data_IF_498162813412
#
_entry.id   IF_498162813412
#
_cell.length_a   1.000
_cell.length_b   1.000
_cell.length_c   1.000
_cell.angle_alpha   90.00
_cell.angle_beta   90.00
_cell.angle_gamma   90.00
#
_symmetry.space_group_name_H-M   'P 1'
#
loop_
_entity.id
_entity.type
_entity.pdbx_description
1 polymer ?
#
# COMPACT_ATOMS: atom_id res chain seq x y z
N UNK A 1 -30.30 -8.82 33.80
CA UNK A 1 -29.27 -9.83 33.18
C UNK A 1 -28.04 -8.38 32.55
N UNK A 2 -27.12 -9.16 32.30
CA UNK A 2 -26.06 -8.66 31.66
C UNK A 2 -26.40 -8.42 30.20
N UNK A 3 -25.79 -7.68 29.28
CA UNK A 3 -25.74 -7.58 28.26
C UNK A 3 -25.28 -9.19 27.72
N UNK A 4 -24.21 -9.81 27.92
CA UNK A 4 -24.16 -10.88 27.15
C UNK A 4 -25.35 -11.86 27.12
N UNK A 5 -26.41 -11.77 27.98
CA UNK A 5 -27.35 -12.55 28.36
C UNK A 5 -28.61 -11.97 27.72
N UNK A 6 -28.50 -10.95 27.07
CA UNK A 6 -29.67 -10.42 26.28
C UNK A 6 -29.45 -10.66 24.83
N UNK A 7 -27.81 -10.91 24.69
CA UNK A 7 -27.72 -11.49 23.08
C UNK A 7 -28.00 -12.40 23.04
N UNK A 8 -27.63 -13.16 24.05
CA UNK A 8 -27.92 -14.83 23.41
C UNK A 8 -29.30 -15.34 23.82
N UNK A 9 -30.33 -14.57 24.80
CA UNK A 9 -31.13 -15.00 24.97
C UNK A 9 -32.39 -14.10 24.32
N UNK A 10 -32.52 -12.70 23.62
CA UNK A 10 -33.35 -12.03 23.08
C UNK A 10 -32.74 -12.17 21.87
N UNK A 11 -33.66 -12.36 20.85
CA UNK A 11 -33.41 -12.59 19.01
C UNK A 11 -33.40 -10.60 18.77
N UNK A 12 -34.09 -10.12 19.51
CA UNK A 12 -34.25 -8.89 18.70
C UNK A 12 -33.57 -7.46 19.51
N UNK A 13 -32.95 -8.16 20.43
CA UNK A 13 -32.37 -6.99 21.36
C UNK A 13 -30.68 -7.59 20.59
N UNK A 14 -30.43 -9.21 20.31
CA UNK A 14 -29.38 -9.14 19.50
C UNK A 14 -29.04 -8.29 17.70
N UNK A 15 -30.23 -8.57 17.38
CA UNK A 15 -30.29 -7.61 15.82
C UNK A 15 -30.21 -6.33 16.25
N UNK A 16 -30.63 -5.23 17.22
CA UNK A 16 -30.52 -4.24 17.11
C UNK A 16 -29.32 -3.79 17.88
N UNK A 17 -28.62 -4.96 18.68
CA UNK A 17 -27.36 -4.52 19.45
C UNK A 17 -25.51 -4.78 18.21
N UNK A 18 -26.38 -5.85 17.23
CA UNK A 18 -25.14 -5.81 16.22
C UNK A 18 -25.47 -4.23 15.54
N UNK A 19 -26.69 -4.30 15.06
CA UNK A 19 -26.54 -2.87 14.00
C UNK A 19 -26.16 -1.90 14.74
N UNK A 20 -25.90 -1.28 16.06
CA UNK A 20 -25.82 0.09 16.65
C UNK A 20 -24.36 -0.51 16.83
N UNK A 21 -23.71 -1.74 17.70
CA UNK A 21 -22.47 -1.84 17.69
C UNK A 21 -21.27 -1.90 16.28
N UNK A 22 -21.76 -1.86 15.22
CA UNK A 22 -20.79 -1.87 14.00
C UNK A 22 -20.76 -0.34 14.23
N UNK A 23 -21.75 0.38 13.99
CA UNK A 23 -21.67 1.68 14.07
C UNK A 23 -20.98 2.41 15.10
N UNK A 24 -20.67 2.28 16.06
CA UNK A 24 -20.09 2.04 17.09
C UNK A 24 -18.42 1.56 16.89
N UNK A 25 -18.07 1.00 16.36
CA UNK A 25 -17.04 0.44 16.12
C UNK A 25 -16.50 1.73 15.01
N UNK A 26 -17.23 2.02 13.84
CA UNK A 26 -16.55 2.49 13.28
C UNK A 26 -16.33 3.94 13.80
N UNK A 27 -17.22 4.77 14.32
CA UNK A 27 -16.99 6.21 14.73
C UNK A 27 -16.03 6.22 16.00
N UNK A 28 -15.86 5.15 16.86
CA UNK A 28 -15.08 4.94 18.22
C UNK A 28 -13.48 4.65 17.60
N UNK A 29 -13.65 3.78 16.98
CA UNK A 29 -12.15 3.47 16.49
C UNK A 29 -11.24 4.37 14.77
N UNK A 30 -12.01 4.64 13.84
CA UNK A 30 -11.82 4.87 12.42
C UNK A 30 -11.98 6.40 12.56
N UNK A 31 -12.74 6.48 13.23
CA UNK A 31 -12.84 8.29 12.80
C UNK A 31 -12.82 9.00 14.34
N UNK A 32 -11.95 8.43 15.30
CA UNK A 32 -11.97 8.84 16.46
C UNK A 32 -10.32 8.42 17.03
N UNK A 33 -10.24 6.95 17.53
CA UNK A 33 -9.18 6.34 17.85
C UNK A 33 -7.37 6.14 16.95
N UNK A 34 -7.96 6.43 15.48
CA UNK A 34 -7.07 6.24 14.84
C UNK A 34 -6.36 8.03 14.56
N UNK A 35 -6.74 8.68 14.89
CA UNK A 35 -6.53 10.31 14.45
C UNK A 35 -5.69 10.45 15.88
N UNK A 36 -6.02 9.86 16.54
CA UNK A 36 -5.66 9.78 18.00
C UNK A 36 -4.17 8.73 18.39
N UNK A 37 -3.87 7.85 17.46
CA UNK A 37 -2.67 7.13 17.72
C UNK A 37 -1.96 7.37 16.30
N UNK A 38 -1.04 7.97 16.68
CA UNK A 38 -0.26 8.12 15.42
C UNK A 38 1.35 8.11 15.38
N UNK A 39 1.54 6.65 16.25
CA UNK A 39 3.11 6.12 15.29
C UNK A 39 3.49 5.81 14.03
N UNK A 40 2.50 5.17 13.22
CA UNK A 40 2.83 5.15 11.93
C UNK A 40 1.48 5.26 11.25
N UNK A 41 1.27 6.31 10.26
CA UNK A 41 0.17 6.49 9.78
C UNK A 41 -0.50 5.82 8.60
N UNK A 42 0.42 5.14 8.15
CA UNK A 42 0.29 3.64 7.36
C UNK A 42 -0.77 2.69 7.76
N UNK A 43 -0.44 2.78 8.86
CA UNK A 43 -1.49 1.12 9.48
C UNK A 43 -2.45 1.60 9.89
N UNK A 44 -2.88 2.86 10.72
CA UNK A 44 -4.41 3.75 11.06
C UNK A 44 -5.08 4.10 9.30
N UNK A 45 -5.83 2.69 9.22
CA UNK A 45 -6.42 2.82 8.10
C UNK A 45 -7.39 2.10 8.25
N UNK A 46 -8.80 1.96 7.03
CA UNK A 46 -10.08 1.19 7.69
C UNK A 46 -9.67 -0.13 7.38
N UNK A 47 -10.07 -1.08 8.40
CA UNK A 47 -10.23 -2.30 8.39
C UNK A 47 -8.65 -3.21 9.20
N UNK A 48 -7.90 -1.78 9.24
CA UNK A 48 -6.53 -2.17 9.78
C UNK A 48 -6.38 -2.08 11.34
N UNK A 49 -5.63 -2.96 11.87
CA UNK A 49 -5.15 -2.68 13.45
C UNK A 49 -4.04 -2.18 13.98
N UNK A 50 -4.05 -0.74 14.10
CA UNK A 50 -2.47 -0.26 13.73
C UNK A 50 -1.48 -0.67 15.43
N UNK A 51 -2.24 -1.58 16.21
CA UNK A 51 -1.56 -1.95 17.41
C UNK A 51 -0.29 -3.38 16.45
N UNK A 52 -0.89 -3.60 15.42
CA UNK A 52 -0.27 -4.56 14.16
C UNK A 52 0.44 -3.63 13.24
N UNK A 53 1.05 -3.24 13.17
CA UNK A 53 1.34 -2.05 11.68
C UNK A 53 2.07 -3.13 10.91
N UNK A 54 2.33 -4.60 10.92
CA UNK A 54 3.38 -5.16 10.30
C UNK A 54 2.61 -6.68 9.81
N UNK A 55 3.05 -6.66 8.91
CA UNK A 55 2.59 -8.73 8.15
C UNK A 55 3.68 -9.09 7.85
N UNK A 56 3.82 -10.71 8.41
CA UNK A 56 5.16 -11.49 7.85
C UNK A 56 4.83 -11.93 6.58
N UNK A 57 5.64 -12.41 5.68
CA UNK A 57 5.68 -13.30 4.67
C UNK A 57 4.76 -14.40 4.88
N UNK A 58 4.53 -15.31 5.89
CA UNK A 58 4.09 -15.80 6.44
C UNK A 58 2.74 -16.02 6.46
N UNK A 59 2.13 -14.30 7.02
CA UNK A 59 0.91 -14.58 7.01
C UNK A 59 0.36 -13.96 5.95
N UNK A 60 0.80 -13.17 5.01
CA UNK A 60 0.57 -13.15 3.75
C UNK A 60 0.70 -13.91 2.69
N UNK A 61 1.29 -15.32 2.96
CA UNK A 61 1.11 -16.11 2.14
C UNK A 61 0.01 -17.47 2.43
N UNK A 62 -0.49 -17.18 3.92
CA UNK A 62 -1.15 -18.04 4.45
C UNK A 62 -2.82 -17.06 4.05
N UNK A 63 -2.80 -16.25 3.84
CA UNK A 63 -3.74 -15.83 3.26
C UNK A 63 -4.23 -15.35 2.15
N UNK A 64 -2.99 -14.97 1.14
CA UNK A 64 -3.52 -15.52 0.04
C UNK A 64 -4.03 -17.13 -0.27
N UNK A 65 -2.97 -18.37 0.28
CA UNK A 65 -3.94 -19.47 0.07
C UNK A 65 -4.94 -20.08 0.88
N UNK A 66 -5.70 -19.30 1.95
CA UNK A 66 -7.11 -19.31 1.75
C UNK A 66 -7.97 -18.47 1.12
N UNK A 67 -7.37 -17.80 0.58
CA UNK A 67 -8.13 -16.50 -0.41
C UNK A 67 -8.55 -17.60 -1.75
N UNK A 68 -7.40 -18.31 -2.28
CA UNK A 68 -7.19 -18.95 -3.06
C UNK A 68 -8.25 -19.83 -3.17
N UNK A 69 -8.31 -20.66 -1.64
CA UNK A 69 -8.82 -21.85 -1.72
C UNK A 69 -10.62 -21.90 -1.69
N UNK A 70 -10.84 -20.71 -0.78
CA UNK A 70 -12.23 -20.34 -0.05
C UNK A 70 -12.88 -19.48 -0.95
N UNK A 71 -12.37 -18.42 -1.24
CA UNK A 71 -13.10 -17.17 -1.50
C UNK A 71 -12.27 -16.64 -3.09
N UNK A 72 -12.00 -17.15 -4.00
CA UNK A 72 -11.15 -17.04 -5.08
C UNK A 72 -11.54 -15.74 -6.01
N UNK A 73 -12.94 -15.62 -6.13
CA UNK A 73 -13.85 -14.25 -6.20
C UNK A 73 -14.11 -13.06 -5.70
N UNK A 74 -13.29 -12.97 -4.34
CA UNK A 74 -13.54 -12.15 -3.60
C UNK A 74 -12.91 -10.47 -4.20
N UNK A 75 -13.15 -9.70 -3.59
CA UNK A 75 -12.16 -8.52 -3.77
C UNK A 75 -11.86 -8.12 -3.24
N UNK A 76 -10.40 -7.22 -4.06
CA UNK A 76 -8.95 -6.94 -2.83
C UNK A 76 -8.98 -5.35 -3.41
N UNK A 77 -8.83 -5.10 -1.83
CA UNK A 77 -8.51 -3.09 -2.51
C UNK A 77 -7.36 -2.82 -1.52
N UNK A 78 -6.57 -1.81 -2.20
CA UNK A 78 -5.93 -0.68 -1.80
C UNK A 78 -6.35 0.55 -1.70
N UNK A 79 -7.22 1.53 -2.21
CA UNK A 79 -7.88 2.05 -1.69
C UNK A 79 -8.94 2.35 -2.33
N UNK A 80 -9.83 3.45 -1.65
CA UNK A 80 -11.58 3.67 -1.55
C UNK A 80 -11.87 4.94 -1.29
N UNK A 81 -12.95 5.46 -2.20
CA UNK A 81 -13.55 6.48 -1.24
C UNK A 81 -13.67 6.77 0.02
N UNK A 82 -12.93 6.12 0.53
CA UNK A 82 -13.51 5.86 2.29
C UNK A 82 -12.07 5.60 3.30
N UNK A 83 -10.73 5.14 2.80
CA UNK A 83 -9.46 5.16 2.85
C UNK A 83 -9.15 6.63 3.47
N UNK A 84 -8.57 6.44 4.45
CA UNK A 84 -7.95 7.83 5.28
C UNK A 84 -6.49 7.81 4.52
N UNK A 85 -5.90 7.25 3.46
CA UNK A 85 -5.14 7.87 2.69
C UNK A 85 -4.68 6.88 1.44
N UNK A 86 -3.95 7.23 0.64
CA UNK A 86 -3.93 6.37 -0.61
C UNK A 86 -2.77 5.21 -0.34
N UNK A 87 -2.88 4.38 -0.59
CA UNK A 87 -2.07 3.33 -0.82
C UNK A 87 -0.90 4.05 -0.91
N UNK A 88 -0.80 4.67 -2.19
CA UNK A 88 0.79 4.96 -2.47
C UNK A 88 1.59 6.23 -1.66
N UNK A 89 0.64 7.02 -0.94
CA UNK A 89 0.67 8.05 0.21
C UNK A 89 0.99 7.07 1.78
N UNK A 90 0.34 5.62 1.79
CA UNK A 90 1.18 4.87 3.12
C UNK A 90 2.05 4.04 2.05
N UNK A 91 2.55 3.51 0.96
CA UNK A 91 3.88 3.02 0.71
C UNK A 91 4.72 4.56 1.28
N UNK A 92 4.74 5.44 0.96
CA UNK A 92 5.84 6.38 1.18
C UNK A 92 6.27 6.18 3.03
N UNK A 93 4.85 6.81 3.81
CA UNK A 93 4.84 6.83 5.11
C UNK A 93 5.60 5.80 5.78
N UNK A 94 5.50 4.35 5.35
CA UNK A 94 6.00 3.11 5.98
C UNK A 94 7.09 2.77 5.73
N UNK A 95 7.55 4.13 4.37
CA UNK A 95 9.28 4.02 4.34
C UNK A 95 9.99 4.38 5.69
N UNK A 96 9.24 4.98 6.55
CA UNK A 96 9.38 5.98 7.59
C UNK A 96 9.99 4.98 9.12
N UNK A 97 9.42 4.38 9.02
CA UNK A 97 9.54 2.85 10.03
C UNK A 97 11.40 2.61 9.48
N UNK A 98 11.38 2.52 8.47
CA UNK A 98 13.26 2.16 7.99
C UNK A 98 14.39 3.35 8.60
N UNK A 99 13.81 4.32 9.09
CA UNK A 99 14.85 5.26 9.33
C UNK A 99 14.04 6.75 9.99
N UNK A 100 13.29 5.82 11.58
CA UNK A 100 12.21 6.70 12.38
C UNK A 100 13.31 7.55 12.68
N UNK A 101 14.53 8.12 12.68
CA UNK A 101 15.46 9.39 12.93
C UNK A 101 14.71 10.02 12.55
N UNK A 102 14.19 10.36 11.05
CA UNK A 102 14.01 11.30 10.02
C UNK A 102 12.91 12.13 10.85
N UNK A 103 12.20 11.46 11.34
CA UNK A 103 10.75 12.28 11.64
C UNK A 103 11.09 13.43 12.83
N UNK A 104 12.74 13.12 13.85
CA UNK A 104 13.12 14.10 14.21
C UNK A 104 12.29 14.24 15.85
N UNK A 105 12.33 15.22 15.97
CA UNK A 105 11.39 15.53 17.67
C UNK A 105 10.36 16.23 17.10
N UNK A 106 8.72 15.91 17.96
CA UNK A 106 8.16 17.60 17.20
C UNK A 106 7.95 18.49 18.19
N UNK A 107 7.58 19.55 17.65
CA UNK A 107 8.07 20.80 18.42
C UNK A 107 6.69 21.64 17.94
N UNK A 108 6.76 22.40 18.64
CA UNK A 108 5.30 23.74 18.58
C UNK A 108 4.25 23.47 20.14
N UNK A 109 3.08 23.87 19.98
CA UNK A 109 2.23 23.76 21.08
C UNK A 109 1.49 22.38 21.28
N UNK A 110 1.37 22.00 20.32
CA UNK A 110 0.41 20.20 19.66
C UNK A 110 1.83 19.60 18.87
N UNK A 111 2.35 19.00 20.26
CA UNK A 111 3.84 18.44 19.25
C UNK A 111 3.10 16.78 18.64
N UNK A 112 1.78 16.76 18.70
CA UNK A 112 0.81 15.07 18.64
C UNK A 112 0.38 15.82 17.01
N UNK A 113 -0.25 16.99 16.56
CA UNK A 113 -0.19 17.39 14.85
C UNK A 113 1.02 17.87 14.82
N UNK A 114 1.92 18.37 15.44
CA UNK A 114 3.22 18.06 14.37
C UNK A 114 4.42 17.53 13.81
N UNK A 115 3.78 16.14 14.80
CA UNK A 115 4.13 14.60 13.96
C UNK A 115 3.17 14.18 13.19
N UNK A 116 1.64 14.05 13.26
CA UNK A 116 0.74 14.02 11.89
C UNK A 116 1.33 14.94 10.71
N UNK A 117 1.63 16.03 10.59
CA UNK A 117 1.66 16.83 9.78
C UNK A 117 2.31 16.40 9.07
N UNK A 118 4.10 16.22 9.70
CA UNK A 118 5.19 15.57 8.93
C UNK A 118 4.91 14.18 8.48
N UNK A 119 4.71 13.56 9.07
CA UNK A 119 3.91 12.59 8.69
C UNK A 119 3.17 12.20 7.16
N UNK A 120 2.19 12.87 6.93
CA UNK A 120 1.20 13.11 6.04
C UNK A 120 1.88 13.86 5.19
N UNK A 121 2.80 15.10 5.49
CA UNK A 121 3.52 16.07 4.46
C UNK A 121 4.56 14.60 3.76
N UNK A 122 5.38 14.06 4.25
CA UNK A 122 6.26 13.05 3.84
C UNK A 122 5.50 12.09 2.86
N UNK A 123 4.49 12.11 3.09
CA UNK A 123 3.68 10.50 2.74
C UNK A 123 2.49 11.31 1.38
N UNK A 124 1.89 12.57 1.43
CA UNK A 124 2.13 13.61 0.32
C UNK A 124 2.77 13.84 -0.69
N UNK A 125 4.00 14.00 -0.22
CA UNK A 125 5.34 14.47 -1.53
C UNK A 125 4.78 15.67 -1.87
N UNK A 126 5.67 16.24 -2.98
CA UNK A 126 5.00 17.23 -3.66
C UNK A 126 3.75 16.85 -4.34
N UNK A 127 2.86 17.91 -4.23
CA UNK A 127 1.83 18.22 -5.19
C UNK A 127 1.23 19.33 -5.40
N UNK A 128 0.22 19.03 -6.18
CA UNK A 128 -0.59 20.33 -6.63
C UNK A 128 -1.28 21.29 -5.42
N UNK A 129 -1.03 22.28 -4.98
CA UNK A 129 -2.18 22.51 -4.10
C UNK A 129 -1.80 21.75 -2.45
N UNK A 130 -0.47 21.72 -2.48
CA UNK A 130 -0.07 20.93 -1.37
C UNK A 130 -0.47 21.28 0.01
N UNK A 131 -0.21 22.75 0.32
CA UNK A 131 -0.32 23.17 1.38
C UNK A 131 -1.41 23.58 2.23
N UNK A 132 -2.92 23.71 0.91
CA UNK A 132 -3.96 23.56 1.11
C UNK A 132 -4.36 21.96 1.55
N UNK A 133 -4.06 20.98 0.66
CA UNK A 133 -4.47 19.47 0.91
C UNK A 133 -4.50 19.40 2.61
N UNK A 134 -3.17 19.84 2.74
CA UNK A 134 -2.75 19.39 3.85
C UNK A 134 -3.23 20.12 4.69
N UNK A 135 -3.61 21.31 4.74
CA UNK A 135 -4.33 21.85 6.01
C UNK A 135 -5.98 21.47 6.36
N UNK A 136 -6.44 21.45 5.02
CA UNK A 136 -7.95 20.87 5.56
C UNK A 136 -8.10 19.42 6.11
N UNK A 137 -6.86 18.53 5.56
CA UNK A 137 -6.71 17.16 6.01
C UNK A 137 -6.81 17.42 7.59
N UNK A 138 -5.52 17.88 8.10
CA UNK A 138 -5.31 18.33 9.46
C UNK A 138 -6.10 18.65 10.26
N UNK A 139 -7.17 19.57 9.66
CA UNK A 139 -8.22 20.19 10.35
C UNK A 139 -9.42 19.58 10.57
N UNK A 140 -9.66 18.53 9.35
CA UNK A 140 -10.39 17.49 9.54
C UNK A 140 -10.25 16.19 10.75
N UNK A 141 -8.46 16.21 10.61
CA UNK A 141 -8.07 15.25 11.21
C UNK A 141 -8.20 15.57 13.01
N UNK A 142 -7.59 16.84 12.91
CA UNK A 142 -8.20 17.68 14.76
C UNK A 142 -9.14 17.53 15.24
N UNK A 143 -9.97 17.50 14.57
CA UNK A 143 -11.62 17.72 14.93
C UNK A 143 -12.19 15.81 14.74
N UNK A 144 -11.82 15.59 14.58
CA UNK A 144 -11.77 13.74 14.36
C UNK A 144 -11.25 13.53 15.84
N UNK A 145 -9.89 13.94 16.14
CA UNK A 145 -9.17 13.20 17.77
C UNK A 145 -9.88 13.52 18.26
N UNK A 146 -11.11 15.29 18.21
CA UNK A 146 -11.57 15.83 19.42
C UNK A 146 -10.19 15.59 20.99
N UNK A 147 -9.12 16.29 20.66
CA UNK A 147 -7.83 16.40 21.91
C UNK A 147 -8.19 17.69 22.45
N UNK A 148 -8.54 18.73 21.60
CA UNK A 148 -8.62 20.75 21.66
C UNK A 148 -9.70 21.02 20.75
N UNK A 149 -9.90 20.43 19.51
CA UNK A 149 -11.05 20.94 19.05
C UNK A 149 -12.13 19.27 18.19
N UNK A 150 -13.35 20.00 17.93
CA UNK A 150 -14.49 19.14 17.62
C UNK A 150 -15.70 19.42 16.55
N UNK A 151 -15.95 18.58 15.77
CA UNK A 151 -17.03 19.03 14.99
C UNK A 151 -18.05 19.66 15.55
N UNK A 152 -18.22 19.60 17.00
CA UNK A 152 -19.59 20.33 17.43
C UNK A 152 -18.61 21.03 18.07
N UNK A 153 -17.80 21.49 18.79
CA UNK A 153 -17.47 22.53 20.26
C UNK A 153 -16.15 22.93 19.17
N UNK A 154 -16.15 23.54 18.42
CA UNK A 154 -15.00 24.30 17.90
C UNK A 154 -14.33 25.11 18.43
N UNK A 155 -13.03 25.13 18.14
CA UNK A 155 -11.83 26.36 19.23
C UNK A 155 -11.34 27.24 17.74
N UNK A 156 -12.06 27.93 17.36
CA UNK A 156 -11.21 29.05 16.43
C UNK A 156 -10.20 29.32 16.45
N UNK A 157 -9.58 29.61 17.39
CA UNK A 157 -8.39 29.87 18.16
C UNK A 157 -7.11 29.07 18.08
N UNK A 158 -7.74 27.72 18.45
CA UNK A 158 -6.73 26.74 17.85
C UNK A 158 -6.29 26.16 16.37
N UNK A 159 -7.87 26.12 15.93
CA UNK A 159 -8.24 25.92 14.49
C UNK A 159 -7.21 26.40 13.49
N UNK A 160 -6.81 27.97 14.04
CA UNK A 160 -6.42 28.97 13.18
C UNK A 160 -4.99 28.74 13.22
N UNK A 161 -4.51 28.05 14.37
CA UNK A 161 -3.08 27.36 14.02
C UNK A 161 -2.68 26.41 12.85
N UNK A 162 -3.50 25.38 12.58
CA UNK A 162 -3.35 24.14 11.93
C UNK A 162 -3.11 24.46 10.61
N UNK A 163 -3.38 25.01 9.71
CA UNK A 163 -2.60 25.90 8.98
C UNK A 163 -1.32 26.11 8.77
N UNK A 164 -0.55 26.63 9.86
CA UNK A 164 0.68 26.40 10.10
C UNK A 164 1.39 25.20 10.54
N UNK A 165 0.86 24.32 10.12
CA UNK A 165 1.39 23.13 10.27
C UNK A 165 1.74 22.42 8.97
N UNK A 166 1.03 23.09 7.82
CA UNK A 166 1.16 22.68 6.94
C UNK A 166 2.28 23.04 6.09
N UNK A 167 3.15 24.16 6.67
CA UNK A 167 4.21 23.92 6.37
C UNK A 167 5.64 23.30 6.60
N UNK A 168 5.51 21.89 6.03
CA UNK A 168 6.64 20.90 6.40
C UNK A 168 7.23 20.79 4.70
N UNK A 169 8.62 20.42 4.95
CA UNK A 169 9.40 19.34 3.92
C UNK A 169 8.59 18.48 3.58
N UNK A 170 8.51 18.25 1.46
CA UNK A 170 7.92 17.29 1.59
C UNK A 170 8.24 15.74 1.02
N UNK A 171 9.81 16.10 0.56
CA UNK A 171 10.32 15.25 0.07
C UNK A 171 11.18 14.24 1.08
N UNK A 172 11.20 12.95 0.85
CA UNK A 172 12.11 11.46 1.41
C UNK A 172 13.56 11.94 1.19
N UNK A 173 14.00 11.85 1.85
CA UNK A 173 15.04 11.71 1.99
C UNK A 173 15.73 10.87 0.48
N UNK A 174 16.75 10.51 -0.19
CA UNK A 174 17.03 10.25 -1.45
C UNK A 174 16.56 8.09 -1.26
N UNK A 175 17.27 8.01 0.20
CA UNK A 175 17.38 6.63 0.36
C UNK A 175 15.69 5.85 0.84
N UNK A 176 15.29 7.10 1.59
CA UNK A 176 13.50 6.37 1.75
C UNK A 176 12.54 6.75 0.16
N UNK A 177 13.07 7.05 -0.21
CA UNK A 177 12.47 7.92 -2.11
C UNK A 177 12.68 6.14 -2.55
N UNK A 178 13.84 5.82 -2.38
CA UNK A 178 14.11 4.34 -3.30
C UNK A 178 13.52 3.49 -1.96
N UNK A 179 13.05 3.61 -1.06
CA UNK A 179 12.37 2.52 -0.66
C UNK A 179 10.69 2.56 -0.70
N UNK A 180 10.36 3.77 -0.61
CA UNK A 180 9.12 4.20 -0.89
C UNK A 180 8.69 3.71 -2.42
N UNK A 181 9.55 4.06 -3.28
CA UNK A 181 9.48 3.28 -4.78
C UNK A 181 9.20 1.86 -4.46
N UNK A 182 9.75 0.82 -4.07
CA UNK A 182 9.46 -0.54 -3.80
C UNK A 182 8.77 -0.42 -2.70
N UNK A 183 8.08 0.03 -2.07
CA UNK A 183 6.30 -0.12 -1.18
C UNK A 183 5.62 -0.35 -2.54
N UNK A 184 5.67 0.84 -3.40
CA UNK A 184 4.60 1.81 -4.28
C UNK A 184 4.23 0.12 -5.50
N UNK A 185 5.90 -0.26 -6.11
CA UNK A 185 5.69 -1.14 -7.28
C UNK A 185 5.38 -2.60 -6.28
N UNK A 186 6.04 -2.82 -4.93
CA UNK A 186 5.72 -4.25 -4.76
C UNK A 186 4.45 -4.19 -4.33
N UNK A 187 3.54 -3.35 -3.98
CA UNK A 187 2.28 -3.38 -3.30
C UNK A 187 0.83 -3.58 -4.16
N UNK A 188 1.56 -2.78 -5.85
CA UNK A 188 0.85 -2.89 -6.85
C UNK A 188 0.93 -4.65 -7.48
N UNK A 189 2.27 -4.65 -7.32
CA UNK A 189 2.63 -6.05 -8.04
C UNK A 189 1.85 -7.39 -7.04
N UNK A 190 1.77 -7.58 -5.99
CA UNK A 190 1.39 -8.10 -5.07
C UNK A 190 -0.13 -7.78 -5.35
N UNK A 191 -1.33 -7.16 -4.85
CA UNK A 191 -2.03 -6.63 -5.18
C UNK A 191 -2.71 -7.13 -6.08
N UNK A 192 -2.61 -7.26 -7.53
CA UNK A 192 -2.84 -7.43 -8.88
C UNK A 192 -2.63 -8.88 -9.06
N UNK A 193 -1.37 -9.12 -8.43
CA UNK A 193 -1.14 -10.41 -8.72
C UNK A 193 -1.58 -12.23 -7.87
N UNK A 194 -1.56 -11.25 -7.06
CA UNK A 194 -2.03 -12.87 -5.75
C UNK A 194 -3.62 -13.11 -6.43
N UNK A 195 -4.01 -13.87 -5.52
CA UNK A 195 -5.45 -14.35 -5.50
C UNK A 195 -6.99 -13.08 -5.46
N UNK A 196 -7.88 -13.57 -5.83
CA UNK A 196 -8.95 -12.33 -5.30
C UNK A 196 -9.57 -11.76 -7.16
N UNK A 197 -10.14 -11.21 -6.67
CA UNK A 197 -10.21 -9.79 -8.12
C UNK A 197 -10.08 -8.36 -7.41
N UNK A 198 -8.49 -7.75 -8.16
CA UNK A 198 -8.12 -6.76 -7.89
C UNK A 198 -8.96 -5.64 -8.22
N UNK A 199 -9.58 -4.64 -7.16
CA UNK A 199 -10.25 -3.06 -7.61
C UNK A 199 -9.24 -2.20 -7.56
N UNK A 200 -9.02 -1.43 -8.83
CA UNK A 200 -8.20 0.09 -8.87
C UNK A 200 -8.81 0.89 -8.87
N UNK A 201 -9.12 1.39 -7.76
CA UNK A 201 -9.76 2.86 -7.60
C UNK A 201 -9.48 4.04 -9.00
N UNK A 202 -10.45 4.55 -8.99
CA UNK A 202 -10.38 5.56 -10.30
C UNK A 202 -8.29 6.41 -9.88
N UNK A 203 -7.88 6.33 -10.58
CA UNK A 203 -6.39 7.37 -10.96
C UNK A 203 -5.38 6.62 -10.54
N UNK A 204 -5.48 5.76 -9.65
CA UNK A 204 -4.21 4.98 -9.34
C UNK A 204 -4.03 3.70 -9.85
N UNK A 205 -4.25 3.64 -11.38
CA UNK A 205 -3.71 2.95 -12.10
C UNK A 205 -1.90 3.50 -12.05
N UNK A 206 -1.55 4.53 -11.67
CA UNK A 206 -0.23 5.41 -12.07
C UNK A 206 -0.37 6.06 -10.35
N UNK A 207 0.27 6.72 -9.92
CA UNK A 207 1.04 7.32 -8.91
C UNK A 207 -0.52 8.21 -8.50
N UNK A 208 -1.17 7.39 -7.42
CA UNK A 208 -2.15 8.68 -6.79
C UNK A 208 -2.28 8.87 -5.14
N UNK A 209 -1.57 9.55 -4.96
CA UNK A 209 -1.21 10.33 -3.14
C UNK A 209 -2.52 11.23 -3.29
N UNK A 210 -3.36 10.85 -2.58
CA UNK A 210 -4.11 11.36 -1.97
C UNK A 210 -4.69 11.03 -0.32
N UNK A 211 -5.06 12.10 0.07
CA UNK A 211 -5.57 11.94 1.74
C UNK A 211 -6.73 11.53 1.90
N UNK A 212 -7.51 12.06 2.97
CA UNK A 212 -8.85 11.58 3.47
C UNK A 212 -9.86 12.41 2.46
N UNK A 213 -11.20 11.82 2.53
CA UNK A 213 -12.47 12.19 2.14
C UNK A 213 -12.54 13.99 2.56
N UNK A 214 -12.58 15.21 1.70
CA UNK A 214 -12.90 15.07 0.15
C UNK A 214 -11.51 14.82 -0.96
N UNK A 215 -9.95 14.54 -0.27
CA UNK A 215 -9.16 14.73 -0.86
C UNK A 215 -9.06 13.80 -1.70
N UNK A 216 -9.72 12.51 -1.55
CA UNK A 216 -9.95 11.66 -2.52
C UNK A 216 -10.99 11.43 -3.55
N UNK A 217 -11.77 12.21 -3.27
CA UNK A 217 -12.69 12.59 -4.17
C UNK A 217 -12.68 13.42 -5.31
N UNK A 218 -11.47 14.18 -5.29
CA UNK A 218 -10.89 14.94 -6.64
C UNK A 218 -11.20 14.20 -7.89
N UNK A 219 -11.42 14.95 -8.86
CA UNK A 219 -11.73 14.11 -10.42
C UNK A 219 -10.50 13.67 -10.73
N UNK A 220 -10.67 12.21 -11.13
CA UNK A 220 -9.52 11.20 -11.79
C UNK A 220 -9.01 12.06 -12.77
N UNK A 221 -8.08 12.20 -12.77
CA UNK A 221 -7.40 11.77 -14.44
C UNK A 221 -6.24 10.80 -14.76
N UNK A 222 -6.63 10.40 -15.99
CA UNK A 222 -6.23 9.11 -16.35
C UNK A 222 -4.98 9.51 -17.54
N UNK A 223 -3.66 9.34 -17.63
CA UNK A 223 -2.69 9.36 -18.62
C UNK A 223 -2.38 8.99 -19.96
N UNK A 224 -3.45 8.46 -20.55
CA UNK A 224 -3.37 8.13 -21.79
C UNK A 224 -2.35 7.97 -22.72
N UNK A 225 -1.97 9.19 -22.70
CA UNK A 225 -0.71 9.44 -24.01
C UNK A 225 0.57 9.03 -23.28
N UNK A 226 1.01 8.89 -21.86
CA UNK A 226 2.24 8.27 -21.17
C UNK A 226 1.97 7.11 -21.50
N UNK A 227 0.68 6.30 -21.02
CA UNK A 227 0.44 4.83 -21.33
C UNK A 227 0.72 4.66 -23.03
N UNK A 228 0.16 4.77 -23.78
CA UNK A 228 0.36 5.08 -25.46
C UNK A 228 1.91 5.11 -25.66
N UNK A 229 2.62 6.13 -24.84
CA UNK A 229 3.77 6.57 -25.34
C UNK A 229 4.95 4.77 -24.43
N UNK A 230 4.33 4.43 -23.62
CA UNK A 230 4.86 3.15 -22.56
C UNK A 230 4.57 2.05 -23.31
N UNK A 231 3.82 1.61 -23.95
CA UNK A 231 3.10 0.54 -25.00
C UNK A 231 4.16 0.76 -26.32
N UNK A 232 4.45 1.94 -26.73
CA UNK A 232 5.12 1.74 -28.11
C UNK A 232 6.83 1.38 -27.40
N UNK A 233 7.27 1.08 -26.13
CA UNK A 233 8.23 0.96 -25.45
C UNK A 233 9.18 2.12 -25.04
N UNK A 234 8.55 3.17 -24.74
CA UNK A 234 9.55 3.90 -24.61
C UNK A 234 9.63 3.54 -22.73
N UNK A 235 10.56 4.16 -22.36
CA UNK A 235 11.33 3.54 -20.60
C UNK A 235 10.49 4.72 -20.05
N UNK A 236 10.02 4.10 -18.93
CA UNK A 236 9.33 4.96 -17.98
C UNK A 236 10.07 6.18 -17.13
N UNK A 237 9.50 7.20 -16.85
CA UNK A 237 9.94 8.32 -15.96
C UNK A 237 9.68 8.35 -15.04
N UNK A 238 10.27 7.53 -13.82
CA UNK A 238 10.31 7.39 -12.57
C UNK A 238 8.87 6.93 -11.76
N UNK A 239 8.61 7.08 -10.82
CA UNK A 239 7.69 5.65 -9.98
C UNK A 239 6.40 5.54 -10.27
N UNK A 240 5.84 6.81 -11.14
CA UNK A 240 4.37 6.77 -11.27
C UNK A 240 4.00 6.29 -12.77
N UNK A 241 5.13 6.39 -13.90
CA UNK A 241 4.78 5.74 -15.51
C UNK A 241 5.27 4.11 -15.14
N UNK A 242 6.04 3.95 -13.80
CA UNK A 242 6.69 2.39 -13.62
C UNK A 242 5.65 1.77 -12.95
N UNK A 243 5.00 2.15 -11.96
CA UNK A 243 3.19 2.13 -11.86
C UNK A 243 2.06 1.42 -12.92
N UNK A 244 2.21 2.54 -13.90
CA UNK A 244 1.39 2.69 -15.20
C UNK A 244 1.83 1.75 -15.91
N UNK A 245 3.21 1.03 -16.29
CA UNK A 245 3.54 0.35 -16.60
C UNK A 245 3.38 -1.41 -16.40
N UNK A 246 3.15 -1.49 -14.85
CA UNK A 246 3.19 -2.23 -14.11
C UNK A 246 2.12 -2.79 -14.21
N UNK A 247 0.77 -1.80 -13.51
CA UNK A 247 -0.50 -2.11 -13.89
C UNK A 247 -1.48 -2.46 -15.11
N UNK A 248 -0.88 -1.90 -16.02
CA UNK A 248 -0.83 -1.64 -17.36
C UNK A 248 -0.92 -3.55 -17.80
N UNK A 249 0.38 -4.42 -17.56
CA UNK A 249 0.82 -5.47 -18.15
C UNK A 249 0.18 -6.28 -17.27
N UNK A 250 -0.21 -6.19 -15.95
CA UNK A 250 -1.11 -6.96 -14.77
C UNK A 250 -2.52 -7.20 -15.13
N UNK A 251 -2.73 -6.22 -15.19
CA UNK A 251 -4.62 -5.72 -15.91
C UNK A 251 -4.70 -6.36 -17.02
N UNK A 252 -3.89 -6.32 -18.56
CA UNK A 252 -4.02 -6.85 -19.50
C UNK A 252 -3.58 -8.22 -19.40
N UNK A 253 -3.16 -8.72 -18.74
CA UNK A 253 -2.32 -10.49 -18.43
C UNK A 253 -4.09 -10.93 -17.87
N UNK A 254 -4.34 -10.59 -16.82
CA UNK A 254 -5.70 -10.67 -16.40
C UNK A 254 -6.88 -10.81 -17.80
N UNK A 255 -6.90 -10.14 -18.10
CA UNK A 255 -7.97 -9.76 -19.10
C UNK A 255 -7.79 -10.62 -20.33
N UNK A 256 -6.74 -10.97 -20.65
CA UNK A 256 -6.08 -11.91 -21.80
C UNK A 256 -5.64 -13.32 -21.74
N UNK A 257 -5.25 -13.60 -20.56
CA UNK A 257 -4.75 -14.82 -20.03
C UNK A 257 -4.87 -15.41 -18.67
N UNK A 258 -6.46 -15.04 -18.25
CA UNK A 258 -6.59 -15.24 -16.93
C UNK A 258 -6.48 -16.64 -16.57
N UNK A 259 -5.99 -17.44 -16.53
CA UNK A 259 -5.71 -19.50 -16.53
C UNK A 259 -4.44 -18.70 -15.72
N UNK A 260 -3.61 -17.58 -16.05
CA UNK A 260 -2.05 -17.28 -15.68
C UNK A 260 -2.35 -17.04 -13.77
N UNK A 261 -3.78 -16.83 -13.73
CA UNK A 261 -3.76 -15.81 -11.89
C UNK A 261 -5.03 -17.42 -11.45
N UNK A 262 -4.18 -18.57 -11.51
CA UNK A 262 -4.88 -19.43 -10.90
C UNK A 262 -4.45 -20.34 -10.14
N UNK A 263 -4.76 -20.75 -9.09
CA UNK A 263 -3.76 -21.24 -7.90
C UNK A 263 -2.70 -20.56 -7.15
N UNK A 264 -1.97 -21.01 -5.86
CA UNK A 264 -1.07 -19.78 -5.34
C UNK A 264 0.12 -21.05 -4.85
N UNK A 265 1.12 -20.85 -4.95
CA UNK A 265 2.63 -21.23 -4.11
C UNK A 265 3.50 -20.05 -3.46
N UNK A 266 3.98 -19.92 -2.56
CA UNK A 266 5.05 -19.14 -2.31
C UNK A 266 6.62 -19.56 -2.69
N UNK A 267 7.11 -18.78 -2.56
CA UNK A 267 8.37 -18.73 -3.20
C UNK A 267 9.15 -18.38 -2.75
N UNK A 268 10.15 -19.26 -1.53
CA UNK A 268 11.29 -18.57 -0.84
C UNK A 268 12.78 -18.38 -1.22
N UNK A 269 12.91 -17.38 -1.53
CA UNK A 269 14.57 -16.65 -1.97
C UNK A 269 15.38 -17.42 -0.36
N UNK A 270 16.55 -17.78 -1.34
CA UNK A 270 17.77 -18.51 -0.55
C UNK A 270 18.99 -17.80 -0.58
N UNK A 271 19.55 -17.38 0.72
CA UNK A 271 20.51 -16.41 1.27
C UNK A 271 20.11 -15.68 1.78
N UNK A 272 21.57 -15.12 2.47
CA UNK A 272 21.82 -14.08 3.16
C UNK A 272 20.47 -12.34 3.60
N UNK A 273 20.06 -12.21 2.68
CA UNK A 273 19.12 -11.47 2.09
C UNK A 273 17.58 -11.85 1.74
N UNK A 274 17.14 -12.81 2.02
CA UNK A 274 16.54 -13.76 1.48
C UNK A 274 14.93 -13.14 2.33
N UNK A 275 15.03 -12.44 3.59
CA UNK A 275 13.50 -12.09 4.11
C UNK A 275 13.43 -10.72 3.71
N UNK A 276 14.47 -10.10 3.06
CA UNK A 276 13.50 -9.00 1.66
C UNK A 276 12.72 -9.16 1.01
N UNK A 277 13.25 -11.11 -0.06
CA UNK A 277 12.06 -11.03 -1.21
C UNK A 277 10.84 -11.67 -0.50
N UNK A 278 9.69 -10.94 -1.14
CA UNK A 278 8.30 -11.49 -0.45
C UNK A 278 8.03 -12.43 -2.19
N UNK A 279 7.79 -13.48 -2.66
CA UNK A 279 7.56 -14.28 -3.90
C UNK A 279 6.89 -15.02 -3.93
N UNK A 280 5.88 -15.14 -5.21
CA UNK A 280 4.87 -16.77 -5.24
C UNK A 280 4.64 -17.00 -6.74
N UNK A 281 4.88 -18.26 -6.72
CA UNK A 281 4.10 -18.30 -7.97
C UNK A 281 2.46 -18.84 -8.11
N UNK A 282 1.28 -17.98 -9.37
CA UNK A 282 0.92 -18.53 -9.49
C UNK A 282 0.57 -19.84 -10.36
N UNK A 283 0.01 -21.02 -9.60
CA UNK A 283 -0.13 -22.41 -10.96
C UNK A 283 0.03 -22.05 -12.27
N UNK A 284 -0.77 -21.28 -12.78
CA UNK A 284 -0.92 -21.30 -13.93
C UNK A 284 0.48 -20.48 -14.70
N UNK A 285 1.09 -20.31 -14.15
CA UNK A 285 2.31 -19.49 -15.12
C UNK A 285 2.88 -18.73 -14.48
N UNK A 286 2.27 -18.30 -13.70
CA UNK A 286 3.05 -16.31 -13.39
C UNK A 286 3.84 -16.61 -12.23
N UNK A 287 4.91 -15.65 -11.55
CA UNK A 287 5.63 -15.81 -10.47
C UNK A 287 5.82 -14.04 -10.90
N UNK A 288 5.35 -13.51 -9.31
CA UNK A 288 5.31 -12.48 -9.05
C UNK A 288 6.97 -12.04 -7.68
N UNK A 289 7.65 -11.28 -7.85
CA UNK A 289 8.66 -11.17 -6.56
C UNK A 289 8.44 -9.64 -6.67
N UNK A 290 9.07 -9.15 -5.38
CA UNK A 290 8.86 -7.81 -4.52
C UNK A 290 9.76 -7.22 -3.59
N UNK A 291 10.46 -6.86 -3.76
CA UNK A 291 11.75 -6.21 -2.30
C UNK A 291 10.96 -5.42 -1.38
N UNK A 292 11.15 -5.95 -0.27
CA UNK A 292 10.60 -5.63 1.07
C UNK A 292 11.93 -4.76 2.15
N UNK A 293 11.62 -3.86 2.79
CA UNK A 293 13.06 -3.15 3.51
C UNK A 293 13.80 -2.71 2.51
N UNK A 294 13.63 -2.04 1.40
CA UNK A 294 14.80 -1.60 0.50
C UNK A 294 15.79 -0.98 1.16
N UNK A 295 15.25 0.34 1.80
CA UNK A 295 16.53 1.10 2.60
C UNK A 295 17.93 -0.08 3.43
N UNK A 296 17.22 -0.69 4.29
CA UNK A 296 17.70 -1.86 5.44
C UNK A 296 18.35 -2.91 4.23
N UNK A 297 18.24 -2.97 3.03
CA UNK A 297 18.82 -3.91 1.97
C UNK A 297 19.76 -3.18 1.67
N UNK A 298 19.80 -2.66 1.21
CA UNK A 298 20.96 -1.57 0.86
C UNK A 298 21.91 -1.10 1.67
N UNK A 299 21.40 -0.92 2.90
CA UNK A 299 22.50 -0.88 4.38
C UNK A 299 23.19 -1.98 4.42
N UNK A 300 22.76 -3.07 4.11
CA UNK A 300 23.25 -4.45 4.40
C UNK A 300 24.08 -4.95 3.27
N UNK A 301 24.29 -3.81 2.35
CA UNK A 301 24.81 -4.41 0.89
C UNK A 301 24.42 -5.13 -0.17
N UNK A 302 23.32 -4.56 -0.21
CA UNK A 302 22.13 -5.54 -1.06
C UNK A 302 21.86 -6.80 -0.73
N UNK A 303 21.87 -7.45 -2.78
CA UNK A 303 21.37 -9.03 -2.31
C UNK A 303 22.30 -9.72 -2.12
N UNK A 304 23.30 -9.75 -2.55
CA UNK A 304 24.69 -10.28 -2.22
C UNK A 304 24.19 -11.66 -3.18
N UNK A 305 24.53 -12.93 -2.37
CA UNK A 305 24.65 -14.32 -3.49
C UNK A 305 23.55 -14.53 -2.67
N UNK A 306 22.29 -13.87 -2.46
CA UNK A 306 20.55 -14.43 -2.71
C UNK A 306 20.26 -14.41 -3.98
N UNK A 307 19.57 -15.93 -4.24
CA UNK A 307 19.02 -15.84 -5.27
C UNK A 307 17.36 -16.59 -5.14
N UNK A 308 16.61 -16.15 -5.74
CA UNK A 308 15.06 -16.85 -5.86
C UNK A 308 15.04 -18.37 -6.80
N UNK A 309 14.61 -19.33 -6.36
CA UNK A 309 14.03 -20.72 -6.81
C UNK A 309 13.14 -20.54 -7.69
N UNK A 310 13.09 -20.58 -9.12
CA UNK A 310 11.68 -20.73 -9.90
C UNK A 310 11.68 -21.68 -10.08
N UNK A 311 10.34 -22.17 -10.06
CA UNK A 311 9.47 -23.53 -10.67
C UNK A 311 10.34 -24.15 -11.79
N UNK A 312 10.05 -25.39 -12.61
CA UNK A 312 11.02 -25.69 -13.57
C UNK A 312 10.06 -25.04 -15.01
N UNK A 313 10.76 -24.75 -15.46
CA UNK A 313 10.48 -23.89 -16.75
C UNK A 313 11.23 -22.92 -17.39
N UNK A 314 11.00 -22.33 -18.46
CA UNK A 314 11.97 -21.28 -18.69
C UNK A 314 10.70 -20.06 -18.51
N UNK A 315 10.94 -18.45 -18.57
CA UNK A 315 10.27 -18.04 -17.61
C UNK A 315 11.11 -16.68 -18.51
N UNK A 316 9.79 -15.80 -18.64
CA UNK A 316 10.02 -14.62 -19.47
C UNK A 316 9.62 -13.47 -18.72
N UNK A 317 10.88 -12.32 -18.68
CA UNK A 317 10.33 -10.95 -17.86
C UNK A 317 9.55 -10.10 -18.76
N UNK A 318 7.76 -10.35 -18.09
CA UNK A 318 7.18 -9.30 -19.06
C UNK A 318 7.14 -7.79 -18.72
N UNK A 319 7.85 -7.11 -18.23
CA UNK A 319 7.97 -5.77 -17.71
C UNK A 319 9.66 -5.47 -18.54
N UNK A 320 10.27 -6.53 -18.90
CA UNK A 320 11.72 -6.49 -19.59
C UNK A 320 12.03 -7.56 -21.20
N UNK A 321 11.24 -6.81 -21.53
CA UNK A 321 11.06 -7.87 -23.34
C UNK A 321 12.62 -8.56 -23.26
N UNK A 322 12.44 -9.49 -23.74
CA UNK A 322 14.01 -10.53 -24.21
C UNK A 322 14.69 -11.02 -23.30
N UNK A 323 14.18 -10.85 -21.61
CA UNK A 323 14.90 -11.15 -20.59
C UNK A 323 13.80 -12.54 -20.35
N UNK A 324 15.02 -13.31 -20.30
CA UNK A 324 14.29 -14.56 -19.47
C UNK A 324 15.11 -15.41 -18.82
N UNK A 325 14.35 -16.26 -17.56
CA UNK A 325 15.08 -16.99 -16.66
C UNK A 325 15.09 -18.31 -16.46
N UNK A 326 15.74 -18.92 -15.77
CA UNK A 326 15.28 -20.33 -15.82
C UNK A 326 15.84 -21.08 -14.07
N UNK A 327 15.56 -22.02 -13.74
CA UNK A 327 16.21 -22.55 -12.32
C UNK A 327 16.50 -21.40 -10.78
N UNK A 328 17.77 -21.46 -10.79
CA UNK A 328 18.07 -20.65 -9.43
C UNK A 328 18.89 -19.11 -9.94
N UNK A 329 17.79 -17.96 -9.80
CA UNK A 329 18.64 -16.89 -10.27
C UNK A 329 18.60 -15.83 -9.37
N UNK A 330 19.80 -15.32 -9.47
CA UNK A 330 20.13 -14.39 -8.60
C UNK A 330 19.00 -12.92 -7.99
N UNK A 331 18.45 -12.16 -7.13
CA UNK A 331 18.11 -11.44 -6.95
C UNK A 331 18.56 -9.66 -7.05
N UNK A 332 20.10 -10.21 -7.08
CA UNK A 332 20.86 -9.15 -8.01
C UNK A 332 20.53 -8.83 -9.29
N UNK A 333 20.40 -9.95 -10.10
CA UNK A 333 19.98 -9.87 -11.41
C UNK A 333 18.58 -9.86 -11.80
N UNK A 334 17.33 -10.23 -11.20
CA UNK A 334 16.07 -10.25 -11.18
C UNK A 334 15.43 -8.75 -10.59
N UNK A 335 16.06 -8.12 -10.18
CA UNK A 335 15.36 -6.84 -9.32
C UNK A 335 16.64 -5.82 -9.49
N UNK A 336 17.55 -5.69 -10.26
CA UNK A 336 18.69 -5.13 -10.75
C UNK A 336 17.73 -3.63 -11.74
N UNK A 337 16.76 -3.54 -12.26
CA UNK A 337 16.01 -2.67 -13.18
C UNK A 337 15.36 -2.08 -12.12
N UNK A 338 14.01 -3.03 -11.70
CA UNK A 338 12.93 -2.31 -11.14
C UNK A 338 12.87 -3.37 -9.47
N UNK A 339 12.16 -3.19 -8.04
CA UNK A 339 12.11 -3.47 -6.80
C UNK A 339 11.21 -4.49 -7.23
N UNK A 340 10.60 -4.72 -8.38
CA UNK A 340 9.82 -5.70 -8.68
C UNK A 340 10.00 -6.81 -9.89
N UNK A 341 9.81 -7.81 -10.05
CA UNK A 341 9.38 -8.89 -11.39
C UNK A 341 8.22 -9.57 -11.63
N UNK A 342 8.08 -9.16 -12.86
CA UNK A 342 7.17 -10.09 -12.95
C UNK A 342 7.35 -11.36 -14.40
N UNK A 343 7.14 -12.47 -14.08
CA UNK A 343 7.54 -13.42 -14.87
C UNK A 343 6.28 -14.08 -15.51
N UNK A 344 6.09 -14.75 -16.86
CA UNK A 344 5.13 -15.41 -17.24
C UNK A 344 6.01 -16.86 -17.71
N UNK A 345 5.37 -18.28 -17.50
CA UNK A 345 6.17 -19.26 -17.97
C UNK A 345 6.04 -19.48 -20.16
N UNK A 346 7.36 -19.75 -20.56
CA UNK A 346 7.31 -19.73 -21.90
C UNK A 346 6.52 -21.43 -22.05
N UNK A 347 5.42 -21.14 -23.27
CA UNK A 347 5.17 -22.31 -23.47
C UNK A 347 3.83 -23.18 -22.57
N UNK A 348 3.56 -22.45 -22.24
CA UNK A 348 2.03 -23.00 -21.51
C UNK A 348 1.01 -22.55 -22.40
N UNK A 349 0.31 -23.80 -22.53
CA UNK A 349 -0.99 -23.71 -23.44
C UNK A 349 -2.03 -23.10 -23.10
N UNK A 350 -2.25 -22.21 -24.16
CA UNK A 350 -3.71 -21.66 -23.46
C UNK A 350 -5.09 -21.48 -24.13
#
# INVERSE_FOLDING_TARGET
AGVRDLVRRDPAFAARFAQTSAALRAKSLEDRAFYRYAPLLSATEVGGDPGQPAVTPAEFHAYCAELDRDRPASGTVLSTHDTKRSADVRARISALSQAPAVMGRPVGADPQLAWVARQTALGLGEAPERAERLAEALLKGVREAALHTSWTDQDPAYEDTVAGYAQQEAELPSELAEAARANLLGMTLLHLAMPGVPEVYQGAETEYRALVDPDNRRPARFPQEVLARLDAGAAPRGPAEEKLALTAALLRLRRDRPGLFTGYAPLDARGPAAGHCLAFARTGGLVAAATRFARRLAGAGGWRDTALPLPPGKWTAVLDPGVSYEGGVPLAELLSARPVALLVREGGDD
#
